data_IF_351419396630
#
_entry.id   IF_351419396630
#
_cell.length_a   1.000
_cell.length_b   1.000
_cell.length_c   1.000
_cell.angle_alpha   90.00
_cell.angle_beta   90.00
_cell.angle_gamma   90.00
#
_symmetry.space_group_name_H-M   'P 1'
#
loop_
_entity.id
_entity.type
_entity.pdbx_description
1 polymer ?
#
# COMPACT_ATOMS: atom_id res chain seq x y z
N UNK A 1 -17.79 -18.09 14.31
CA UNK A 1 -16.59 -18.87 14.32
C UNK A 1 -15.48 -18.19 15.34
N UNK A 2 -14.85 -18.47 15.52
CA UNK A 2 -13.31 -18.05 16.34
C UNK A 2 -12.54 -17.85 15.65
N UNK A 3 -12.20 -16.37 15.99
CA UNK A 3 -10.50 -15.71 14.94
C UNK A 3 -9.42 -16.26 15.83
N UNK A 4 -8.40 -16.31 15.02
CA UNK A 4 -7.30 -16.52 16.12
C UNK A 4 -6.08 -15.51 15.76
N UNK A 5 -5.67 -14.74 16.97
CA UNK A 5 -5.02 -13.55 16.38
C UNK A 5 -3.63 -14.04 16.87
N UNK A 6 -2.85 -13.51 15.76
CA UNK A 6 -1.21 -14.18 15.79
C UNK A 6 -0.14 -12.87 15.99
N UNK A 7 0.62 -12.51 16.69
CA UNK A 7 1.47 -11.34 17.03
C UNK A 7 2.65 -11.60 15.58
N UNK A 8 2.99 -10.72 14.82
CA UNK A 8 3.72 -11.03 13.68
C UNK A 8 4.91 -10.10 13.83
N UNK A 9 6.52 -10.43 13.64
CA UNK A 9 7.27 -9.61 13.37
C UNK A 9 7.16 -9.13 12.24
N UNK A 10 7.09 -7.74 12.03
CA UNK A 10 7.19 -6.83 10.50
C UNK A 10 7.77 -7.47 9.74
N UNK A 11 9.22 -7.65 9.76
CA UNK A 11 10.33 -7.86 8.88
C UNK A 11 10.14 -9.58 8.72
N UNK A 12 9.50 -10.20 9.40
CA UNK A 12 9.13 -12.02 9.80
C UNK A 12 8.49 -12.55 8.39
N UNK A 13 8.09 -13.40 8.39
CA UNK A 13 7.26 -14.57 7.91
C UNK A 13 5.83 -15.31 8.25
N UNK A 14 5.14 -15.00 8.04
CA UNK A 14 3.66 -15.82 8.45
C UNK A 14 3.83 -17.21 8.94
N UNK A 15 3.67 -17.39 10.04
CA UNK A 15 3.49 -18.48 10.32
C UNK A 15 2.61 -19.87 9.77
N UNK A 16 2.59 -19.67 8.32
CA UNK A 16 1.76 -20.64 7.85
C UNK A 16 2.17 -21.89 6.86
N UNK A 17 1.38 -22.48 6.55
CA UNK A 17 2.48 -23.33 5.17
C UNK A 17 1.90 -22.65 4.25
N UNK A 18 2.72 -22.92 3.24
CA UNK A 18 2.89 -22.40 1.45
C UNK A 18 1.57 -23.13 1.08
N UNK A 19 0.53 -22.51 0.40
CA UNK A 19 -0.55 -22.68 -0.03
C UNK A 19 -1.66 -23.27 0.71
N UNK A 20 -1.27 -22.49 1.80
CA UNK A 20 -2.60 -22.61 3.44
C UNK A 20 -4.17 -22.17 3.08
N UNK A 21 -3.89 -20.66 2.70
CA UNK A 21 -5.15 -19.96 2.58
C UNK A 21 -5.53 -19.63 1.18
N UNK A 22 -7.04 -19.34 0.99
CA UNK A 22 -7.77 -19.21 -0.14
C UNK A 22 -8.26 -18.01 -0.52
N UNK A 23 -7.89 -16.43 0.49
CA UNK A 23 -7.90 -15.92 0.28
C UNK A 23 -7.23 -15.13 1.94
N UNK A 24 -6.99 -13.64 1.20
CA UNK A 24 -6.09 -13.03 2.65
C UNK A 24 -6.59 -11.59 2.13
N UNK A 25 -7.02 -10.77 3.02
CA UNK A 25 -7.40 -9.31 3.06
C UNK A 25 -6.45 -8.39 3.96
N UNK A 26 -6.50 -7.27 3.24
CA UNK A 26 -5.33 -6.01 3.77
C UNK A 26 -5.54 -5.10 3.45
N UNK A 27 -6.24 -4.43 4.61
CA UNK A 27 -7.01 -2.60 4.40
C UNK A 27 -6.47 -2.08 5.57
N UNK A 28 -6.06 -1.41 4.38
CA UNK A 28 -5.00 0.26 4.98
C UNK A 28 -3.59 0.10 5.74
N UNK A 29 -2.81 -1.03 5.11
CA UNK A 29 -1.61 -1.83 5.66
C UNK A 29 -0.44 -1.42 4.38
N UNK A 30 -0.89 -1.74 2.86
CA UNK A 30 -0.20 -1.28 1.72
C UNK A 30 -0.25 0.12 1.38
N UNK A 31 -1.05 0.72 2.16
CA UNK A 31 -0.94 2.41 1.81
C UNK A 31 -0.03 3.16 2.87
N UNK A 32 1.12 1.88 3.25
CA UNK A 32 1.71 2.33 4.65
C UNK A 32 3.09 1.91 4.55
N UNK A 33 3.79 0.95 3.98
CA UNK A 33 4.57 0.34 3.37
C UNK A 33 5.83 0.75 2.67
N UNK A 34 6.93 0.55 2.94
CA UNK A 34 7.95 0.84 1.75
C UNK A 34 7.72 0.26 0.84
N UNK A 35 8.79 0.34 -0.28
CA UNK A 35 8.61 -0.70 -1.72
C UNK A 35 9.11 -1.78 -1.31
N UNK A 36 10.48 -1.96 -0.37
CA UNK A 36 10.89 -2.50 0.21
C UNK A 36 10.13 -4.08 1.04
N UNK A 37 9.38 -3.02 2.31
CA UNK A 37 8.29 -3.91 2.73
C UNK A 37 7.51 -4.24 2.35
N UNK A 38 6.55 -3.93 1.29
CA UNK A 38 5.37 -4.19 -0.17
C UNK A 38 5.91 -5.03 -0.55
N UNK A 39 6.97 -5.33 -1.32
CA UNK A 39 7.59 -6.10 -2.06
C UNK A 39 7.94 -7.82 -1.24
N UNK A 40 8.15 -7.66 0.27
CA UNK A 40 8.09 -8.48 1.05
C UNK A 40 6.88 -9.05 1.06
N UNK A 41 5.88 -8.45 1.83
CA UNK A 41 4.82 -8.75 2.04
C UNK A 41 3.98 -9.55 1.04
N UNK A 42 4.06 -9.15 -0.18
CA UNK A 42 3.22 -9.34 -1.62
C UNK A 42 4.03 -10.88 -1.89
N UNK A 43 5.22 -11.23 -1.58
CA UNK A 43 5.79 -12.38 -1.61
C UNK A 43 5.20 -13.78 -0.62
N UNK A 44 5.22 -13.46 0.63
CA UNK A 44 4.97 -13.85 1.89
C UNK A 44 3.25 -14.31 1.23
N UNK A 45 2.38 -13.46 1.15
CA UNK A 45 0.80 -13.74 0.71
C UNK A 45 0.94 -14.64 -0.73
N UNK A 46 1.62 -14.42 -1.62
CA UNK A 46 2.20 -15.17 -2.86
C UNK A 46 2.09 -16.28 -2.33
N UNK A 47 3.19 -16.87 -0.78
CA UNK A 47 3.38 -17.81 -0.48
C UNK A 47 2.15 -18.93 0.23
N UNK A 48 1.75 -18.39 0.99
CA UNK A 48 0.61 -18.19 1.42
C UNK A 48 -0.68 -18.90 0.94
N UNK A 49 -0.78 -18.50 0.08
CA UNK A 49 -2.11 -18.35 -1.00
C UNK A 49 -1.60 -19.50 -1.50
N UNK A 50 -2.90 -20.63 -1.93
CA UNK A 50 -3.28 -21.46 -2.76
C UNK A 50 -3.23 -20.49 -4.02
N UNK A 51 -3.02 -21.73 -5.07
CA UNK A 51 -3.41 -21.44 -6.90
C UNK A 51 -4.84 -20.70 -6.99
N UNK A 52 -5.25 -20.04 -7.69
CA UNK A 52 -6.89 -19.40 -7.54
C UNK A 52 -7.09 -18.62 -6.04
N UNK A 53 -6.78 -18.46 -4.97
CA UNK A 53 -6.40 -17.82 -4.09
C UNK A 53 -6.95 -16.45 -3.88
N UNK A 54 -7.36 -15.85 -3.33
CA UNK A 54 -7.73 -14.11 -4.02
C UNK A 54 -7.21 -13.71 -2.57
N UNK A 55 -6.30 -12.22 -3.00
CA UNK A 55 -6.01 -11.53 -2.30
C UNK A 55 -6.65 -9.99 -2.50
N UNK A 56 -7.00 -9.49 -1.55
CA UNK A 56 -7.88 -8.24 -1.31
C UNK A 56 -6.82 -7.33 -0.56
N UNK A 57 -6.38 -5.95 -1.25
CA UNK A 57 -5.58 -5.22 -0.30
C UNK A 57 -5.90 -3.48 -1.10
N UNK A 58 -5.88 -2.92 0.07
CA UNK A 58 -5.89 -1.28 -0.30
C UNK A 58 -4.99 -0.55 -0.37
N UNK A 59 -4.87 0.53 -1.15
CA UNK A 59 -3.28 1.49 -1.10
C UNK A 59 -4.27 2.43 -1.45
N UNK A 60 -3.48 3.93 -1.13
CA UNK A 60 -3.65 5.12 -2.09
C UNK A 60 -3.11 5.18 -3.71
N UNK A 61 -3.80 5.81 -3.76
CA UNK A 61 -3.68 6.17 -5.43
C UNK A 61 -3.96 7.72 -5.86
N UNK A 62 -3.59 7.63 -7.03
CA UNK A 62 -3.47 9.29 -7.74
C UNK A 62 -3.85 10.28 -7.17
N UNK A 63 -5.24 9.90 -7.14
CA UNK A 63 -6.28 11.04 -6.48
C UNK A 63 -6.22 11.58 -4.76
N UNK A 64 -5.06 10.71 -4.10
CA UNK A 64 -4.38 10.92 -3.03
C UNK A 64 -3.40 11.68 -2.99
N UNK A 65 -2.27 11.34 -4.03
CA UNK A 65 -1.69 12.64 -4.00
C UNK A 65 -1.69 13.56 -5.08
N UNK A 66 -2.70 13.64 -5.91
CA UNK A 66 -3.25 14.90 -5.93
C UNK A 66 -3.72 15.60 -5.01
N UNK A 67 -4.67 15.10 -4.30
CA UNK A 67 -5.35 15.88 -3.04
C UNK A 67 -4.20 15.93 -1.86
N UNK A 68 -2.82 15.70 -1.96
CA UNK A 68 -1.42 16.31 -1.33
C UNK A 68 -1.35 17.14 -1.90
N UNK A 69 -0.74 17.81 -3.10
CA UNK A 69 -0.14 17.90 -3.69
C UNK A 69 -0.84 19.49 -3.99
N UNK A 70 -2.05 19.66 -4.06
CA UNK A 70 -3.38 20.48 -3.77
C UNK A 70 -3.40 21.02 -2.27
N UNK A 71 -3.20 20.71 -0.97
CA UNK A 71 -2.91 20.92 0.03
C UNK A 71 -1.67 21.28 0.30
N UNK A 72 -0.77 20.99 -0.20
CA UNK A 72 0.76 21.67 -0.09
C UNK A 72 0.80 22.90 -0.45
N UNK A 73 0.14 23.24 -1.58
CA UNK A 73 0.22 24.16 -2.54
C UNK A 73 -0.96 25.30 -2.65
N UNK A 74 -1.68 25.12 -1.03
CA UNK A 74 -2.88 25.99 -1.18
C UNK A 74 -2.08 27.03 -0.06
N UNK A 75 -2.32 28.09 -0.24
CA UNK A 75 -2.13 29.40 0.20
C UNK A 75 -2.56 29.96 1.23
N UNK A 76 -4.01 29.79 1.51
CA UNK A 76 -4.85 29.73 2.73
C UNK A 76 -5.57 28.04 3.26
N UNK A 77 -4.41 27.74 3.29
CA UNK A 77 -4.99 26.17 3.81
C UNK A 77 -4.67 26.11 5.03
N UNK A 78 -6.77 25.53 5.61
CA UNK A 78 -6.35 25.19 7.07
C UNK A 78 -5.63 23.63 7.66
N UNK A 79 -5.83 23.80 8.97
CA UNK A 79 -4.77 22.64 9.88
C UNK A 79 -4.83 21.63 9.23
N UNK A 80 -6.23 21.20 8.95
CA UNK A 80 -6.14 19.88 8.38
C UNK A 80 -5.19 19.75 6.45
N UNK A 81 -5.31 20.75 6.15
CA UNK A 81 -5.24 20.98 4.53
C UNK A 81 -3.60 20.67 4.49
N UNK A 82 -3.32 21.47 6.06
CA UNK A 82 -1.67 21.73 5.96
C UNK A 82 -0.73 20.41 6.52
N UNK A 83 -1.57 19.71 6.85
CA UNK A 83 -1.10 18.77 7.84
C UNK A 83 -1.10 17.40 6.65
N UNK A 84 -1.99 17.21 6.00
CA UNK A 84 -2.32 16.57 4.52
C UNK A 84 -1.08 16.90 3.49
N UNK A 85 -0.83 18.16 2.78
CA UNK A 85 -0.05 18.21 2.53
C UNK A 85 1.34 18.65 2.57
N UNK A 86 2.07 17.84 4.15
CA UNK A 86 3.38 16.98 4.46
C UNK A 86 3.30 15.30 4.06
N UNK A 87 2.00 14.99 3.81
CA UNK A 87 2.23 13.84 4.21
C UNK A 87 3.19 12.71 2.81
N UNK A 88 3.68 13.57 1.63
CA UNK A 88 4.92 13.09 0.17
C UNK A 88 5.42 13.70 0.90
N UNK A 89 6.18 14.34 1.70
CA UNK A 89 7.53 15.56 1.78
C UNK A 89 7.03 16.58 1.19
N UNK A 90 8.62 17.11 1.10
CA UNK A 90 8.84 18.68 0.79
C UNK A 90 8.34 19.11 -1.34
N UNK A 91 8.05 17.62 -1.61
CA UNK A 91 8.43 17.86 -3.18
C UNK A 91 6.98 16.74 -3.62
N UNK A 92 5.41 16.73 -3.13
CA UNK A 92 4.43 15.90 -3.16
C UNK A 92 4.10 15.69 -4.61
N UNK A 93 4.61 17.21 -5.47
CA UNK A 93 4.27 16.74 -7.09
C UNK A 93 5.19 15.51 -7.64
N UNK A 94 6.39 15.15 -7.31
CA UNK A 94 7.91 14.47 -7.13
C UNK A 94 6.94 12.90 -7.43
N UNK A 95 6.30 12.71 -6.50
CA UNK A 95 5.72 11.41 -5.70
C UNK A 95 4.64 11.24 -6.64
N UNK A 96 3.70 12.42 -7.14
CA UNK A 96 2.22 12.31 -8.07
C UNK A 96 3.02 11.46 -10.14
N UNK A 97 4.24 12.64 -9.59
CA UNK A 97 4.71 12.28 -11.32
C UNK A 97 5.45 10.44 -11.50
N UNK A 98 6.01 9.89 -10.31
CA UNK A 98 6.31 8.71 -10.48
C UNK A 98 5.44 7.54 -10.00
N UNK A 99 4.57 8.04 -9.49
CA UNK A 99 3.25 6.97 -9.42
C UNK A 99 2.59 7.45 -10.71
N UNK A 100 2.06 8.26 -12.04
CA UNK A 100 2.06 8.53 -13.15
C UNK A 100 2.89 7.96 -14.42
N UNK A 101 4.08 7.33 -13.69
CA UNK A 101 5.21 6.77 -14.52
C UNK A 101 5.53 5.51 -13.86
N UNK A 102 4.29 4.79 -13.49
CA UNK A 102 4.09 3.31 -13.03
C UNK A 102 5.59 3.05 -11.45
N UNK A 103 5.90 3.82 -10.78
CA UNK A 103 6.40 3.93 -10.04
C UNK A 103 6.12 3.52 -8.51
N UNK A 104 6.51 3.38 -7.58
CA UNK A 104 5.85 3.16 -6.18
C UNK A 104 6.43 4.37 -5.58
N UNK A 105 5.48 4.87 -5.02
CA UNK A 105 5.23 5.87 -5.00
C UNK A 105 5.50 6.15 -2.66
N UNK A 106 6.14 6.71 -2.27
CA UNK A 106 6.56 6.80 -0.75
C UNK A 106 7.15 7.78 0.01
N UNK A 107 7.06 7.94 1.12
CA UNK A 107 6.81 8.58 2.07
C UNK A 107 7.48 8.22 3.72
N UNK A 108 7.99 8.43 3.91
CA UNK A 108 8.70 8.40 5.16
C UNK A 108 8.21 9.81 6.70
N UNK A 109 7.77 10.84 5.97
CA UNK A 109 7.56 12.38 6.15
C UNK A 109 7.46 12.70 7.70
N UNK A 110 8.56 12.83 8.39
CA UNK A 110 8.53 13.11 10.00
C UNK A 110 8.38 11.90 10.85
N UNK A 111 9.03 10.73 10.41
CA UNK A 111 9.42 9.83 10.93
C UNK A 111 8.03 9.09 11.66
N UNK A 112 7.01 9.29 10.77
CA UNK A 112 5.84 8.32 11.46
C UNK A 112 5.69 6.70 11.40
N UNK A 113 6.97 6.22 11.18
CA UNK A 113 7.14 4.59 12.01
C UNK A 113 6.95 5.34 13.29
N UNK A 114 5.98 3.79 13.40
CA UNK A 114 5.99 3.97 15.04
C UNK A 114 6.79 3.35 16.35
N UNK A 115 8.27 3.60 15.70
CA UNK A 115 9.79 3.80 16.10
C UNK A 115 9.92 1.75 16.30
N UNK A 116 10.99 1.48 16.72
CA UNK A 116 12.09 0.45 16.24
C UNK A 116 11.43 -0.18 15.36
N UNK A 117 11.07 -1.33 14.62
CA UNK A 117 11.35 -2.35 13.28
C UNK A 117 9.91 -1.54 12.69
N UNK A 118 9.34 -0.77 12.76
CA UNK A 118 8.51 0.48 12.06
C UNK A 118 9.03 2.00 11.61
N UNK A 119 10.24 1.76 11.62
CA UNK A 119 11.15 2.68 11.14
C UNK A 119 10.46 3.73 9.74
N UNK A 120 10.82 4.77 9.49
CA UNK A 120 10.98 4.91 8.08
C UNK A 120 11.08 4.59 7.27
N UNK A 121 12.17 3.42 7.14
CA UNK A 121 12.53 2.28 5.68
C UNK A 121 11.34 1.47 5.76
N UNK A 122 10.45 1.25 6.87
CA UNK A 122 9.60 0.21 6.56
C UNK A 122 8.12 0.85 6.72
N UNK A 123 7.53 2.08 7.03
CA UNK A 123 6.91 2.59 7.31
C UNK A 123 6.30 4.06 7.30
N UNK A 124 5.09 4.44 6.50
CA UNK A 124 5.22 5.79 6.11
C UNK A 124 3.96 5.87 5.11
N UNK A 125 4.27 7.35 4.18
CA UNK A 125 2.68 7.10 3.36
C UNK A 125 3.03 6.55 1.86
N UNK A 126 2.44 5.59 1.29
CA UNK A 126 2.55 4.80 0.12
C UNK A 126 1.45 4.82 -0.74
N UNK A 127 1.94 4.49 -1.78
CA UNK A 127 0.92 4.63 -3.12
C UNK A 127 1.30 3.43 -4.34
N UNK A 128 0.60 2.70 -4.62
CA UNK A 128 1.07 1.62 -5.37
C UNK A 128 0.05 1.57 -6.79
N UNK A 129 0.91 2.13 -7.69
CA UNK A 129 0.65 1.84 -9.34
C UNK A 129 0.18 0.85 -9.79
N UNK A 130 -0.84 0.42 -9.99
CA UNK A 130 -1.30 -0.90 -11.18
C UNK A 130 -0.04 -1.57 -11.84
N UNK A 131 0.67 -0.50 -12.66
CA UNK A 131 1.78 -0.75 -13.51
C UNK A 131 2.62 -1.40 -12.36
N UNK A 132 3.35 -0.90 -11.30
CA UNK A 132 3.89 -1.51 -10.58
C UNK A 132 4.06 -2.77 -10.28
N UNK A 133 2.60 -2.88 -9.44
CA UNK A 133 2.15 -4.12 -8.67
C UNK A 133 2.63 -5.06 -10.22
N UNK A 134 1.85 -5.29 -11.46
CA UNK A 134 1.90 -6.18 -12.73
C UNK A 134 3.24 -6.69 -13.26
N UNK A 135 4.43 -5.14 -13.34
CA UNK A 135 5.55 -5.05 -13.51
C UNK A 135 6.10 -6.51 -12.35
N UNK A 136 6.02 -6.55 -11.39
CA UNK A 136 6.74 -6.85 -10.21
C UNK A 136 6.26 -8.39 -9.50
N UNK A 137 5.09 -8.75 -9.76
CA UNK A 137 3.82 -9.58 -9.17
C UNK A 137 3.22 -10.22 -10.31
N UNK A 138 3.29 -9.87 -11.70
CA UNK A 138 2.50 -10.32 -12.67
C UNK A 138 2.63 -11.73 -12.85
N UNK A 139 3.89 -11.79 -12.92
CA UNK A 139 3.74 -13.64 -12.63
C UNK A 139 3.09 -14.68 -11.54
N UNK A 140 3.18 -13.88 -10.51
CA UNK A 140 2.31 -14.27 -9.73
C UNK A 140 0.91 -14.54 -8.91
N UNK A 141 0.57 -13.21 -9.68
CA UNK A 141 -0.67 -11.99 -9.32
C UNK A 141 -1.42 -12.77 -10.55
N UNK A 142 -2.58 -12.66 -11.11
CA UNK A 142 -3.37 -12.04 -12.16
C UNK A 142 -4.64 -10.52 -11.61
N UNK A 143 -4.60 -9.78 -12.06
CA UNK A 143 -5.65 -8.51 -11.07
C UNK A 143 -7.03 -8.73 -12.22
N UNK A 144 -8.18 -9.05 -11.31
CA UNK A 144 -9.30 -9.34 -11.70
C UNK A 144 -9.91 -8.09 -11.71
N UNK A 145 -9.68 -7.76 -10.69
CA UNK A 145 -10.52 -5.93 -10.45
C UNK A 145 -9.34 -4.87 -9.52
N UNK A 146 -9.98 -3.78 -10.13
CA UNK A 146 -9.09 -2.14 -9.18
C UNK A 146 -10.39 -1.26 -9.27
N UNK A 147 -10.34 -1.33 -8.11
CA UNK A 147 -11.31 0.48 -8.23
C UNK A 147 -10.87 0.85 -7.30
N UNK A 148 -10.81 2.36 -7.85
CA UNK A 148 -10.71 3.67 -7.48
C UNK A 148 -11.60 4.95 -7.32
N UNK A 149 -12.81 4.83 -7.31
CA UNK A 149 -13.78 4.81 -6.96
C UNK A 149 -14.07 5.40 -5.08
N UNK A 150 -13.81 6.79 -5.56
CA UNK A 150 -14.32 8.06 -3.98
C UNK A 150 -15.45 7.34 -3.16
N UNK A 151 -16.63 7.22 -3.87
CA UNK A 151 -18.09 7.06 -3.79
C UNK A 151 -18.03 5.67 -3.39
N UNK A 152 -17.43 4.90 -3.35
CA UNK A 152 -17.52 3.51 -2.53
C UNK A 152 -16.18 3.23 -1.67
N UNK A 153 -15.38 3.84 -2.10
CA UNK A 153 -13.77 3.25 -0.81
C UNK A 153 -12.85 5.13 -0.80
N UNK A 154 -12.28 4.81 0.39
CA UNK A 154 -10.96 6.25 0.24
C UNK A 154 -10.23 5.53 -0.13
N UNK A 155 -9.67 4.65 -0.72
CA UNK A 155 -8.53 4.08 -1.04
C UNK A 155 -8.70 3.32 -1.93
N UNK A 156 -8.39 2.75 -3.06
CA UNK A 156 -8.07 1.68 -4.18
C UNK A 156 -7.64 0.71 -3.54
N UNK A 157 -8.72 -0.06 -4.50
CA UNK A 157 -8.77 -1.70 -3.96
C UNK A 157 -7.89 -2.54 -5.02
N UNK A 158 -7.31 -3.21 -4.50
CA UNK A 158 -7.05 -3.96 -5.27
C UNK A 158 -7.41 -5.65 -4.91
N UNK A 159 -8.02 -6.15 -6.29
CA UNK A 159 -8.37 -8.01 -6.05
C UNK A 159 -7.40 -8.36 -7.18
N UNK A 160 -6.63 -9.29 -6.93
CA UNK A 160 -6.00 -10.43 -7.48
C UNK A 160 -5.95 -11.44 -7.25
N UNK A 161 -6.16 -12.44 -7.85
CA UNK A 161 -5.52 -13.78 -7.61
C UNK A 161 -4.61 -14.56 -7.83
N UNK A 162 -3.82 -15.50 -7.19
CA UNK A 162 -2.99 -16.27 -6.92
C UNK A 162 -3.10 -16.78 -8.61
N UNK A 163 -1.73 -17.29 -9.05
CA UNK A 163 -1.98 -17.99 -10.73
C UNK A 163 -0.87 -19.34 -10.53
#
# INVERSE_FOLDING_TARGET
MRGQTILLDPTGSLPLANSSLNAVYSYSVFSHLSEASAKHWLREISRVLSIGGIFVFTTQSLRFLDLVVACHNKADANDIERSIGKYMGARPEKAAINFRAGMHAYSDVNGQGGGGVLSGDFYGWAAIPVIWFTSHFGADFRIIDYIDDPSRFEQAVFVAMRK
#
